data_IF_407460747355
#
_entry.id   IF_407460747355
#
_cell.length_a   1.000
_cell.length_b   1.000
_cell.length_c   1.000
_cell.angle_alpha   90.00
_cell.angle_beta   90.00
_cell.angle_gamma   90.00
#
_symmetry.space_group_name_H-M   'P 1'
#
loop_
_entity.id
_entity.type
_entity.pdbx_description
1 polymer ?
#
# COMPACT_ATOMS: atom_id res chain seq x y z
N UNK A 1 -23.56 -15.28 16.26
CA UNK A 1 -23.06 -15.82 15.17
C UNK A 1 -22.11 -14.74 14.73
N UNK A 2 -21.17 -14.55 14.47
CA UNK A 2 -20.61 -13.45 13.47
C UNK A 2 -21.12 -14.14 12.14
N UNK A 3 -22.00 -12.74 10.98
CA UNK A 3 -22.02 -12.89 10.12
C UNK A 3 -21.13 -13.53 8.71
N UNK A 4 -21.84 -14.36 8.41
CA UNK A 4 -21.19 -15.18 7.39
C UNK A 4 -20.80 -13.69 6.28
N UNK A 5 -19.43 -14.32 5.77
CA UNK A 5 -19.22 -13.15 5.05
C UNK A 5 -20.41 -13.60 3.17
N UNK A 6 -20.65 -12.71 3.00
CA UNK A 6 -21.16 -12.69 2.01
C UNK A 6 -20.55 -13.54 0.62
N UNK A 7 -21.20 -14.75 -0.45
CA UNK A 7 -20.60 -15.10 -1.29
C UNK A 7 -19.63 -14.18 -1.84
N UNK A 8 -20.17 -12.91 -2.12
CA UNK A 8 -19.63 -12.26 -3.11
C UNK A 8 -20.06 -10.62 -3.08
N UNK A 9 -19.46 -9.86 -3.18
CA UNK A 9 -19.98 -8.27 -3.31
C UNK A 9 -19.03 -7.46 -4.07
N UNK A 10 -19.59 -6.52 -4.83
CA UNK A 10 -19.20 -5.50 -5.62
C UNK A 10 -17.67 -4.64 -4.40
N UNK A 11 -16.83 -4.99 -5.07
CA UNK A 11 -15.88 -4.05 -4.22
C UNK A 11 -16.07 -2.83 -3.53
N UNK A 12 -16.70 -1.84 -4.63
CA UNK A 12 -17.11 -0.32 -4.37
C UNK A 12 -18.08 -0.41 -3.48
N UNK A 13 -19.15 -1.52 -3.07
CA UNK A 13 -19.52 -1.25 -1.96
C UNK A 13 -18.49 -1.64 -0.57
N UNK A 14 -17.53 -1.81 -0.51
CA UNK A 14 -16.68 -1.83 0.64
C UNK A 14 -16.17 -0.92 0.80
N UNK A 15 -16.67 -0.23 2.27
CA UNK A 15 -16.54 1.32 2.65
C UNK A 15 -14.72 1.23 2.12
N UNK A 16 -14.76 2.60 1.86
CA UNK A 16 -13.01 3.24 1.50
C UNK A 16 -12.37 3.95 2.95
N UNK A 17 -11.46 3.21 3.54
CA UNK A 17 -10.58 3.93 4.20
C UNK A 17 -9.46 4.74 3.61
N UNK A 18 -9.27 6.19 4.52
CA UNK A 18 -8.35 6.99 4.22
C UNK A 18 -7.58 7.31 4.93
N UNK A 19 -6.75 8.37 4.83
CA UNK A 19 -5.70 8.43 5.82
C UNK A 19 -4.46 7.09 6.34
N UNK A 20 -3.92 7.45 7.20
CA UNK A 20 -2.25 6.96 7.50
C UNK A 20 -1.69 6.59 8.84
N UNK A 21 -1.09 5.26 9.07
CA UNK A 21 -0.25 5.52 10.07
C UNK A 21 0.82 6.17 10.29
N UNK A 22 1.09 6.68 9.31
CA UNK A 22 2.36 7.48 9.04
C UNK A 22 2.90 8.33 10.42
N UNK A 23 4.07 9.20 10.96
CA UNK A 23 4.29 10.32 11.43
C UNK A 23 3.48 11.50 11.04
N UNK A 24 2.75 12.43 11.51
CA UNK A 24 2.15 13.36 10.98
C UNK A 24 2.61 14.40 9.54
N UNK A 25 4.22 14.46 9.86
CA UNK A 25 4.75 15.31 8.78
C UNK A 25 4.95 14.70 7.89
N UNK A 26 5.24 12.96 7.45
CA UNK A 26 4.96 12.12 6.23
C UNK A 26 3.62 12.26 5.74
N UNK A 27 2.54 12.48 6.50
CA UNK A 27 1.13 11.85 5.82
C UNK A 27 0.34 12.89 4.84
N UNK A 28 1.28 14.18 4.21
CA UNK A 28 0.44 14.95 3.31
C UNK A 28 0.12 14.19 1.76
N UNK A 29 1.18 13.55 1.39
CA UNK A 29 1.39 12.74 0.00
C UNK A 29 0.14 11.93 -0.16
N UNK A 30 -0.25 11.25 1.09
CA UNK A 30 -1.29 9.95 0.62
C UNK A 30 -2.85 10.71 0.96
N UNK A 31 -3.05 11.97 0.88
CA UNK A 31 -4.47 12.49 1.56
C UNK A 31 -5.48 12.22 0.13
N UNK A 32 -5.12 11.95 -0.70
CA UNK A 32 -6.03 11.35 -1.92
C UNK A 32 -5.72 9.94 -1.98
N UNK A 33 -5.37 9.26 -1.36
CA UNK A 33 -5.28 8.04 -1.51
C UNK A 33 -6.54 7.59 -0.80
N UNK A 34 -7.51 6.16 -1.53
CA UNK A 34 -8.38 5.70 -0.67
C UNK A 34 -8.32 4.02 -1.23
N UNK A 35 -8.30 3.09 0.02
CA UNK A 35 -8.65 1.71 0.62
C UNK A 35 -9.36 0.90 0.80
N UNK A 36 -10.13 0.26 -0.21
CA UNK A 36 -10.71 -0.62 0.46
C UNK A 36 -10.28 -2.27 1.01
N UNK A 37 -10.43 -2.60 1.59
CA UNK A 37 -9.64 -3.61 2.20
C UNK A 37 -10.62 -4.59 1.91
N UNK A 38 -10.46 -5.50 0.86
CA UNK A 38 -11.00 -6.45 -0.09
C UNK A 38 -10.81 -8.27 1.05
N UNK A 39 -9.35 -8.67 1.37
CA UNK A 39 -9.19 -9.39 1.66
C UNK A 39 -10.05 -9.92 3.45
N UNK A 40 -10.28 -8.18 4.19
CA UNK A 40 -10.37 -8.26 5.50
C UNK A 40 -11.95 -8.40 5.67
N UNK A 41 -12.77 -8.45 4.53
CA UNK A 41 -14.21 -8.69 5.05
C UNK A 41 -14.61 -10.09 4.43
N UNK A 42 -13.83 -10.88 4.27
CA UNK A 42 -13.39 -12.58 3.79
C UNK A 42 -12.97 -12.98 4.58
N UNK A 43 -12.42 -12.46 5.83
CA UNK A 43 -11.51 -12.90 6.85
C UNK A 43 -9.96 -13.88 6.46
N UNK A 44 -9.73 -13.15 4.77
CA UNK A 44 -8.39 -13.43 4.49
C UNK A 44 -7.05 -13.10 5.18
N UNK A 45 -6.48 -13.44 6.02
CA UNK A 45 -5.25 -13.89 6.81
C UNK A 45 -3.62 -14.22 6.18
N UNK A 46 -3.40 -15.13 4.91
CA UNK A 46 -2.45 -15.56 4.66
C UNK A 46 -1.60 -14.37 4.01
N UNK A 47 -2.96 -13.60 3.08
CA UNK A 47 -2.17 -12.47 2.30
C UNK A 47 -3.71 -11.14 2.27
N UNK A 48 -3.08 -10.19 1.97
CA UNK A 48 -3.74 -8.80 2.06
C UNK A 48 -4.29 -8.58 0.23
N UNK A 49 -5.46 -8.20 -0.08
CA UNK A 49 -6.10 -7.52 -0.38
C UNK A 49 -6.37 -6.45 -0.85
N UNK A 50 -6.49 -4.99 -1.65
CA UNK A 50 -7.32 -3.97 -1.39
C UNK A 50 -6.98 -3.75 -3.02
N UNK A 51 -8.39 -2.93 -3.58
CA UNK A 51 -8.87 -2.17 -4.17
C UNK A 51 -7.87 -0.65 -4.09
N UNK A 52 -7.16 0.50 -4.51
CA UNK A 52 -6.79 1.71 -3.86
C UNK A 52 -7.15 2.63 -5.14
N UNK A 53 -7.58 3.51 -4.69
CA UNK A 53 -7.70 4.45 -5.58
C UNK A 53 -6.97 5.98 -5.64
N UNK A 54 -5.97 6.26 -6.09
CA UNK A 54 -5.44 7.62 -5.95
C UNK A 54 -5.67 8.62 -6.48
N UNK A 55 -6.29 9.49 -5.55
CA UNK A 55 -6.40 11.18 -6.38
C UNK A 55 -5.09 12.05 -7.09
N UNK A 56 -5.20 12.49 -8.41
CA UNK A 56 -3.97 13.18 -8.88
C UNK A 56 -3.44 13.64 -7.86
N UNK A 57 -2.36 13.70 -8.23
CA UNK A 57 -0.70 14.15 -7.22
C UNK A 57 -0.64 13.52 -5.87
N UNK A 58 -1.86 12.80 -5.65
CA UNK A 58 -1.50 11.37 -4.41
C UNK A 58 -0.31 10.12 -4.95
N UNK A 59 0.36 10.05 -3.58
CA UNK A 59 1.16 9.01 -3.54
C UNK A 59 0.19 7.53 -2.99
N UNK A 60 0.71 6.30 -3.13
CA UNK A 60 0.54 5.16 -2.57
C UNK A 60 1.20 4.84 -1.32
N UNK A 61 2.49 5.35 -1.06
CA UNK A 61 3.14 5.75 0.40
C UNK A 61 4.23 6.47 0.06
N UNK A 62 5.29 6.76 0.84
CA UNK A 62 6.64 6.92 0.89
C UNK A 62 7.41 5.92 0.12
N UNK A 63 8.77 6.13 -0.58
CA UNK A 63 9.40 5.03 -1.00
C UNK A 63 9.72 3.41 0.16
N UNK A 64 9.47 2.52 0.02
CA UNK A 64 9.76 1.58 0.81
C UNK A 64 9.88 0.11 0.12
N UNK A 65 10.41 -0.41 0.90
CA UNK A 65 10.57 -1.87 0.41
C UNK A 65 10.53 -2.72 2.10
N UNK A 66 10.12 -4.05 1.81
CA UNK A 66 9.89 -5.07 3.06
C UNK A 66 10.58 -6.16 2.96
N UNK A 67 10.87 -6.80 4.15
CA UNK A 67 11.53 -7.88 4.77
C UNK A 67 11.32 -9.10 4.30
N UNK A 68 10.08 -9.19 4.95
CA UNK A 68 9.23 -10.68 4.83
C UNK A 68 8.20 -10.64 3.86
N UNK A 69 6.95 -9.76 3.90
CA UNK A 69 5.95 -9.42 3.28
C UNK A 69 6.45 -9.09 1.26
N UNK A 70 5.84 -9.64 0.50
CA UNK A 70 5.78 -9.61 -1.05
C UNK A 70 4.80 -8.82 -1.39
N UNK A 71 5.01 -8.19 -2.14
CA UNK A 71 3.95 -7.07 -2.45
C UNK A 71 3.83 -7.54 -4.20
N UNK A 72 2.08 -7.17 -4.73
CA UNK A 72 1.48 -7.12 -5.98
C UNK A 72 0.80 -6.12 -6.26
N UNK A 73 1.34 -5.28 -7.51
CA UNK A 73 0.46 -4.64 -7.89
C UNK A 73 -0.63 -4.64 -9.33
N UNK A 74 -1.54 -4.42 -9.60
CA UNK A 74 -1.92 -4.19 -11.18
C UNK A 74 -3.10 -3.48 -11.27
N UNK A 75 -2.94 -2.74 -12.23
CA UNK A 75 -3.10 -1.42 -12.59
C UNK A 75 -4.96 -1.61 -13.74
N UNK A 76 -5.57 -1.48 -12.71
CA UNK A 76 -6.72 -1.23 -13.53
C UNK A 76 -7.74 -0.26 -14.30
N UNK A 77 -7.47 0.88 -13.95
CA UNK A 77 -8.39 2.29 -14.54
C UNK A 77 -6.78 3.20 -14.29
N UNK A 78 -7.07 4.37 -15.07
CA UNK A 78 -5.89 5.11 -15.48
C UNK A 78 -4.18 5.11 -15.68
N UNK A 79 -3.70 5.87 -14.74
CA UNK A 79 -2.11 5.24 -14.65
C UNK A 79 -1.85 5.86 -13.29
N UNK A 80 -0.55 5.25 -13.26
CA UNK A 80 0.51 5.80 -12.18
C UNK A 80 1.73 5.61 -12.65
N UNK A 81 2.46 6.07 -11.80
CA UNK A 81 4.08 6.30 -11.80
C UNK A 81 4.49 5.69 -10.48
N UNK A 82 4.96 4.69 -11.51
CA UNK A 82 6.16 3.87 -10.04
C UNK A 82 7.14 4.18 -10.23
N UNK A 83 8.00 4.53 -8.87
CA UNK A 83 9.14 4.87 -8.70
C UNK A 83 9.90 4.05 -7.90
N UNK A 84 11.22 3.76 -8.33
CA UNK A 84 11.86 2.66 -7.42
C UNK A 84 13.19 3.00 -7.76
N UNK A 85 14.14 2.27 -7.10
CA UNK A 85 15.66 2.45 -7.33
C UNK A 85 16.57 2.56 -8.75
N UNK A 86 15.70 1.90 -9.83
CA UNK A 86 16.03 2.36 -11.28
C UNK A 86 15.62 3.23 -11.63
N UNK A 87 14.90 4.26 -11.64
CA UNK A 87 13.90 5.57 -11.96
C UNK A 87 12.07 5.21 -11.86
N UNK A 88 11.42 6.24 -13.31
CA UNK A 88 10.22 6.53 -12.46
C UNK A 88 9.76 5.45 -14.60
N UNK A 89 8.91 4.48 -13.69
CA UNK A 89 7.98 3.64 -14.98
C UNK A 89 6.90 3.62 -15.13
N UNK A 90 6.07 4.14 -16.38
CA UNK A 90 4.47 4.23 -16.13
C UNK A 90 3.90 3.28 -16.52
N UNK A 91 2.92 2.86 -15.63
CA UNK A 91 2.35 2.01 -15.87
C UNK A 91 0.53 2.38 -15.92
N UNK A 92 0.09 1.86 -16.70
CA UNK A 92 -1.10 2.08 -17.16
C UNK A 92 -2.53 0.88 -17.36
N UNK A 93 -3.12 0.77 -17.16
CA UNK A 93 -4.38 -0.42 -17.19
C UNK A 93 -3.26 -1.88 -17.99
N UNK A 94 -4.25 -2.79 -17.24
CA UNK A 94 -3.81 -3.85 -17.76
C UNK A 94 -2.43 -4.27 -17.16
N UNK A 95 -0.71 -2.88 -16.96
CA UNK A 95 -0.07 -3.48 -16.60
C UNK A 95 0.46 -4.04 -14.94
N UNK A 96 1.34 -4.61 -14.29
CA UNK A 96 1.80 -5.07 -13.26
C UNK A 96 2.90 -4.88 -12.77
N UNK A 97 3.11 -4.95 -11.17
CA UNK A 97 4.89 -5.01 -11.11
C UNK A 97 4.31 -5.93 -9.53
N UNK A 98 5.79 -5.83 -9.14
CA UNK A 98 5.55 -7.30 -8.03
C UNK A 98 6.81 -6.49 -6.95
N UNK A 99 6.92 -7.15 -5.99
CA UNK A 99 8.30 -6.71 -5.11
C UNK A 99 8.64 -7.79 -4.03
N UNK A 100 9.71 -8.22 -4.21
CA UNK A 100 10.09 -9.36 -3.26
C UNK A 100 10.44 -8.76 -2.14
N UNK A 101 9.70 -10.09 -1.51
CA UNK A 101 10.95 -9.75 0.38
C UNK A 101 11.99 -9.66 0.49
N UNK A 102 12.69 -9.07 1.11
CA UNK A 102 13.78 -8.66 1.20
C UNK A 102 14.89 -8.21 0.40
N UNK A 103 14.43 -7.61 -1.10
CA UNK A 103 15.38 -6.91 -1.52
C UNK A 103 14.84 -5.87 -1.61
N UNK A 104 16.11 -4.68 -1.21
CA UNK A 104 16.12 -3.36 -1.08
C UNK A 104 16.17 -2.46 -1.96
N UNK A 105 14.76 -2.83 -2.85
CA UNK A 105 14.56 -2.15 -4.11
C UNK A 105 13.30 -1.49 -3.31
N UNK A 106 13.50 -0.12 -2.95
CA UNK A 106 12.58 1.07 -2.52
C UNK A 106 11.76 1.33 -3.44
N UNK A 107 10.13 1.22 -3.67
CA UNK A 107 9.40 1.38 -4.32
C UNK A 107 8.26 1.96 -3.88
N UNK A 108 7.18 3.05 -4.56
CA UNK A 108 5.83 3.48 -4.47
C UNK A 108 5.19 4.18 -6.10
N UNK A 109 3.63 4.16 -5.49
CA UNK A 109 3.27 4.84 -6.49
C UNK A 109 2.53 6.16 -7.34
N UNK A 110 3.14 6.70 -7.38
CA UNK A 110 2.71 8.48 -7.63
C UNK A 110 1.46 8.46 -9.02
N UNK A 111 0.34 8.82 -8.56
CA UNK A 111 -0.66 9.50 -9.78
C UNK A 111 -0.13 10.78 -10.32
N UNK A 112 0.76 10.79 -11.06
CA UNK A 112 1.10 12.10 -11.82
C UNK A 112 0.17 12.25 -13.26
N UNK A 113 -0.96 12.28 -13.13
CA UNK A 113 -2.18 12.48 -14.09
C UNK A 113 -2.98 12.88 -13.47
N UNK A 114 -4.22 13.74 -15.02
CA UNK A 114 -5.29 14.97 -14.04
C UNK A 114 -6.33 13.89 -13.71
N UNK A 115 -6.24 12.13 -14.14
CA UNK A 115 -7.46 11.83 -13.46
C UNK A 115 -7.23 10.50 -12.63
N UNK A 116 -7.99 10.18 -11.52
CA UNK A 116 -8.24 9.22 -10.29
C UNK A 116 -7.80 7.74 -11.58
N UNK A 117 -6.52 7.50 -10.73
CA UNK A 117 -6.24 5.79 -11.06
C UNK A 117 -6.55 4.81 -9.56
N UNK A 118 -7.02 3.62 -10.48
CA UNK A 118 -7.47 2.58 -9.61
C UNK A 118 -6.79 1.33 -9.85
N UNK A 119 -6.13 0.85 -8.66
CA UNK A 119 -4.95 -0.52 -9.36
C UNK A 119 -5.87 -1.39 -8.08
N UNK A 120 -5.30 -2.61 -8.14
CA UNK A 120 -5.17 -3.47 -7.29
C UNK A 120 -3.82 -4.02 -6.37
N UNK A 121 -4.08 -4.31 -5.32
CA UNK A 121 -2.61 -4.26 -4.42
C UNK A 121 -2.57 -5.67 -3.60
N UNK A 122 -2.00 -7.00 -3.92
CA UNK A 122 -1.94 -7.99 -2.84
C UNK A 122 -0.40 -7.65 -2.69
N UNK A 123 -0.48 -8.45 -0.81
CA UNK A 123 0.87 -8.71 -0.61
C UNK A 123 0.55 -10.44 0.81
N UNK A 124 1.76 -10.95 0.74
CA UNK A 124 1.85 -11.73 1.73
C UNK A 124 1.62 -10.98 3.14
N UNK A 125 1.39 -12.24 4.13
CA UNK A 125 0.81 -11.48 5.67
C UNK A 125 1.87 -12.05 6.49
N UNK A 126 2.90 -11.49 7.12
CA UNK A 126 3.86 -12.19 7.96
C UNK A 126 3.31 -11.54 9.42
N UNK A 127 3.95 -12.21 10.07
CA UNK A 127 3.36 -11.96 11.56
C UNK A 127 4.50 -11.07 12.49
N UNK A 128 5.35 -11.19 11.90
CA UNK A 128 6.45 -9.90 12.05
C UNK A 128 6.78 -9.59 10.59
N UNK A 129 7.30 -8.16 10.51
CA UNK A 129 7.59 -7.68 9.22
C UNK A 129 8.54 -6.07 9.67
N UNK A 130 9.13 -5.85 9.00
CA UNK A 130 10.09 -4.64 8.76
C UNK A 130 10.21 -3.67 7.44
N UNK A 131 9.93 -2.30 7.67
CA UNK A 131 9.52 -1.97 6.24
C UNK A 131 10.51 -0.37 6.37
N UNK A 132 11.39 -0.39 5.54
CA UNK A 132 12.44 0.46 5.42
C UNK A 132 12.02 1.64 4.39
N UNK A 133 12.14 2.84 4.83
CA UNK A 133 11.29 3.96 3.91
C UNK A 133 13.21 4.52 3.85
N UNK A 134 13.14 4.81 2.15
CA UNK A 134 14.41 5.15 1.61
C UNK A 134 14.70 6.60 1.75
N UNK A 135 13.59 7.69 1.70
CA UNK A 135 13.78 8.92 1.46
C UNK A 135 13.54 9.88 2.50
N UNK A 136 12.98 8.96 3.59
CA UNK A 136 12.65 9.67 5.08
C UNK A 136 13.12 9.41 6.43
N UNK A 137 13.11 9.79 7.27
CA UNK A 137 13.43 9.53 8.14
C UNK A 137 12.38 8.33 9.43
N UNK A 138 11.63 7.25 8.83
CA UNK A 138 10.90 6.74 9.10
C UNK A 138 11.09 5.40 9.20
N UNK A 139 10.73 4.17 10.15
CA UNK A 139 10.69 2.76 10.09
C UNK A 139 9.18 2.46 10.23
N UNK A 140 8.87 1.05 9.65
CA UNK A 140 7.75 0.55 9.92
C UNK A 140 7.78 -0.99 10.97
N UNK A 141 7.46 -1.11 12.02
CA UNK A 141 7.16 -2.51 12.27
C UNK A 141 6.29 -3.32 12.69
N UNK A 142 5.92 -4.37 12.26
CA UNK A 142 4.84 -5.50 12.97
C UNK A 142 5.33 -6.27 13.92
N UNK A 143 4.71 -6.16 14.57
CA UNK A 143 4.61 -7.58 15.96
C UNK A 143 3.47 -7.97 16.56
N UNK A 144 2.73 -9.22 16.27
CA UNK A 144 2.06 -9.94 16.85
C UNK A 144 0.58 -9.19 15.59
N UNK A 145 1.02 -8.45 14.91
CA UNK A 145 0.12 -8.22 13.32
C UNK A 145 0.09 -6.53 14.23
N UNK A 146 0.20 -5.99 14.81
CA UNK A 146 0.19 -4.45 15.10
C UNK A 146 1.15 -3.43 14.33
N UNK A 147 0.76 -2.77 13.62
CA UNK A 147 1.92 -1.99 13.08
C UNK A 147 2.71 -0.63 14.48
N UNK A 148 3.79 -0.75 13.95
CA UNK A 148 3.85 1.04 14.73
C UNK A 148 5.14 1.24 13.85
N UNK A 149 4.95 2.84 13.75
CA UNK A 149 5.77 3.65 13.02
C UNK A 149 6.87 4.40 13.76
N UNK A 150 8.05 4.63 13.94
CA UNK A 150 8.62 5.47 14.59
C UNK A 150 10.17 6.02 13.58
N UNK A 151 10.72 6.96 14.12
CA UNK A 151 12.02 7.43 13.47
C UNK A 151 12.38 6.36 13.35
N UNK A 152 13.73 6.32 12.55
CA UNK A 152 15.14 5.52 13.13
C UNK A 152 16.24 5.02 14.11
N UNK A 153 15.88 6.64 14.81
CA UNK A 153 16.19 6.09 16.04
C UNK A 153 14.95 5.50 17.22
N UNK A 154 14.47 5.19 16.78
CA UNK A 154 13.34 4.70 17.91
C UNK A 154 12.05 5.23 18.40
N UNK A 155 12.62 7.25 18.21
CA UNK A 155 11.28 8.11 18.71
C UNK A 155 10.08 7.81 17.56
N UNK A 156 9.17 8.60 18.24
CA UNK A 156 7.13 8.85 17.76
C UNK A 156 7.01 9.96 17.93
N UNK A 157 8.09 11.15 17.38
CA UNK A 157 7.94 12.48 17.47
C UNK A 157 8.11 12.78 16.20
#
# INVERSE_FOLDING_TARGET
MPDRPPASISALDIPARTGTAYLPQYAGQLRGREKRLLGELFGLTQFGVNLVTLAPGSWSSHRHWHEAEDEFIYVLEGEVMLIDDQGEHRMTAGTCAGFKAGVSNAHHLVNKSAVPAVYLEAGTRASEERVHYADVDMQGAKSNGAWKFTRRDGSSN
#
